data_IF_202153160221
#
_entry.id   IF_202153160221
#
_cell.length_a   1.000
_cell.length_b   1.000
_cell.length_c   1.000
_cell.angle_alpha   90.00
_cell.angle_beta   90.00
_cell.angle_gamma   90.00
#
_symmetry.space_group_name_H-M   'P 1'
#
loop_
_entity.id
_entity.type
_entity.pdbx_description
1 polymer ?
#
# COMPACT_ATOMS: atom_id res chain seq x y z
N UNK A 1 -16.98 21.47 -18.18
CA UNK A 1 -16.34 21.89 -17.07
C UNK A 1 -16.60 20.51 -16.08
N UNK A 2 -17.83 19.81 -15.96
CA UNK A 2 -18.25 18.79 -14.80
C UNK A 2 -16.83 17.43 -15.13
N UNK A 3 -16.62 16.95 -16.39
CA UNK A 3 -15.92 15.88 -16.96
C UNK A 3 -14.07 16.04 -16.72
N UNK A 4 -13.90 17.31 -16.86
CA UNK A 4 -12.05 17.73 -17.16
C UNK A 4 -12.08 17.83 -15.15
N UNK A 5 -12.73 18.41 -14.64
CA UNK A 5 -12.66 18.28 -12.95
C UNK A 5 -12.49 16.72 -12.19
N UNK A 6 -13.52 15.77 -12.89
CA UNK A 6 -13.61 14.62 -12.65
C UNK A 6 -12.28 13.71 -12.49
N UNK A 7 -12.17 13.67 -13.93
CA UNK A 7 -10.68 13.19 -14.52
C UNK A 7 -9.66 13.50 -13.92
N UNK A 8 -9.36 14.95 -13.82
CA UNK A 8 -8.35 15.20 -12.74
C UNK A 8 -8.09 14.56 -11.38
N UNK A 9 -9.49 14.63 -10.51
CA UNK A 9 -9.61 14.05 -9.58
C UNK A 9 -9.06 13.08 -9.40
N UNK A 10 -9.73 11.92 -10.56
CA UNK A 10 -9.25 10.39 -10.06
C UNK A 10 -7.90 10.08 -11.05
N UNK A 11 -7.42 10.99 -10.97
CA UNK A 11 -5.88 10.60 -11.39
C UNK A 11 -5.15 11.55 -10.29
N UNK A 12 -5.15 12.37 -9.54
CA UNK A 12 -5.49 12.61 -8.32
C UNK A 12 -5.12 11.66 -7.29
N UNK A 13 -6.13 10.87 -7.35
CA UNK A 13 -6.65 9.83 -6.12
C UNK A 13 -5.90 8.33 -6.70
N UNK A 14 -5.89 8.35 -8.46
CA UNK A 14 -4.97 7.03 -8.27
C UNK A 14 -3.63 7.27 -7.94
N UNK A 15 -2.71 8.44 -8.15
CA UNK A 15 -1.23 9.35 -7.90
C UNK A 15 -1.32 8.82 -6.46
N UNK A 16 -2.19 9.48 -5.52
CA UNK A 16 -2.52 8.81 -3.64
C UNK A 16 -2.14 7.84 -3.56
N UNK A 17 -3.01 7.12 -4.10
CA UNK A 17 -3.27 5.58 -3.99
C UNK A 17 -1.80 5.12 -4.29
N UNK A 18 -1.02 5.26 -5.17
CA UNK A 18 0.01 5.10 -5.81
C UNK A 18 1.07 5.09 -4.95
N UNK A 19 1.14 6.41 -4.42
CA UNK A 19 2.43 6.78 -3.10
C UNK A 19 1.85 6.05 -2.23
N UNK A 20 0.90 5.88 -1.82
CA UNK A 20 0.99 5.07 -0.40
C UNK A 20 0.95 3.64 -0.36
N UNK A 21 1.13 3.29 -1.31
CA UNK A 21 1.26 1.95 -1.49
C UNK A 21 3.34 1.58 -1.52
N UNK A 22 3.52 2.19 -2.40
CA UNK A 22 4.98 3.03 -2.39
C UNK A 22 5.82 2.97 -0.96
N UNK A 23 4.69 3.67 -0.35
CA UNK A 23 5.22 3.69 1.15
C UNK A 23 4.79 2.53 2.33
N UNK A 24 4.06 2.05 1.67
CA UNK A 24 4.00 0.79 2.32
C UNK A 24 4.65 -0.27 2.14
N UNK A 25 5.23 -0.50 0.77
CA UNK A 25 5.86 -1.43 -0.06
C UNK A 25 7.55 -1.45 1.06
N UNK A 26 7.81 0.19 1.21
CA UNK A 26 9.06 0.23 2.14
C UNK A 26 9.13 0.04 3.38
N UNK A 27 8.08 0.47 4.26
CA UNK A 27 8.21 0.09 5.26
C UNK A 27 8.22 -1.66 5.75
N UNK A 28 7.19 -2.39 4.67
CA UNK A 28 6.84 -3.44 5.18
C UNK A 28 8.66 -4.15 4.34
N UNK A 29 8.97 -3.79 3.68
CA UNK A 29 10.76 -4.02 3.32
C UNK A 29 11.52 -4.12 4.16
N UNK A 30 11.59 -2.41 4.57
CA UNK A 30 12.43 -2.42 6.24
C UNK A 30 12.05 -3.48 7.52
N UNK A 31 10.66 -3.58 7.78
CA UNK A 31 10.31 -5.12 8.41
C UNK A 31 11.14 -6.23 8.20
N UNK A 32 10.96 -6.81 6.84
CA UNK A 32 11.76 -7.98 6.53
C UNK A 32 13.25 -8.21 6.79
N UNK A 33 13.83 -7.11 6.32
CA UNK A 33 15.32 -6.72 6.35
C UNK A 33 15.78 -6.61 8.19
N UNK A 34 15.02 -6.02 9.15
CA UNK A 34 15.13 -5.73 9.89
C UNK A 34 15.25 -6.66 11.40
N UNK A 35 13.90 -7.36 10.88
CA UNK A 35 13.30 -9.21 11.72
C UNK A 35 13.57 -10.41 11.57
N UNK A 36 14.24 -11.09 13.07
CA UNK A 36 14.98 -12.13 13.06
C UNK A 36 13.48 -12.79 12.39
N UNK A 37 11.94 -12.75 12.65
CA UNK A 37 11.29 -13.57 12.52
C UNK A 37 11.06 -14.14 11.08
N UNK A 38 11.27 -15.29 10.92
CA UNK A 38 10.07 -15.86 9.25
C UNK A 38 8.93 -15.76 9.41
N UNK A 39 8.22 -16.07 10.14
CA UNK A 39 6.25 -15.66 10.04
C UNK A 39 6.65 -14.06 9.81
N UNK A 40 7.42 -13.60 10.00
CA UNK A 40 7.19 -11.57 9.83
C UNK A 40 7.20 -11.79 8.53
N UNK A 41 8.24 -12.53 8.07
CA UNK A 41 9.18 -11.94 6.99
C UNK A 41 8.20 -12.49 6.02
N UNK A 42 7.60 -13.96 5.92
CA UNK A 42 6.54 -14.28 5.20
C UNK A 42 5.31 -13.72 4.95
N UNK A 43 4.76 -13.61 6.09
CA UNK A 43 3.50 -12.65 6.09
C UNK A 43 3.73 -11.07 5.21
N UNK A 44 5.00 -10.01 5.87
CA UNK A 44 5.16 -8.62 5.01
C UNK A 44 5.41 -9.17 3.57
N UNK A 45 6.32 -10.18 2.86
CA UNK A 45 6.05 -10.02 1.51
C UNK A 45 4.87 -10.74 0.96
N UNK A 46 4.22 -11.74 1.31
CA UNK A 46 2.47 -11.36 1.05
C UNK A 46 1.97 -10.17 1.11
N UNK A 47 2.02 -8.92 1.85
CA UNK A 47 1.62 -8.02 1.45
C UNK A 47 1.99 -7.09 0.88
N UNK A 48 2.92 -7.18 0.28
CA UNK A 48 4.43 -7.04 -0.72
C UNK A 48 3.26 -7.13 -2.09
N UNK A 49 3.50 -8.23 -2.05
CA UNK A 49 2.61 -9.18 -4.01
C UNK A 49 0.86 -8.59 -3.37
N UNK A 50 0.62 -8.52 -2.77
CA UNK A 50 -0.93 -8.00 -2.60
C UNK A 50 -0.95 -6.65 -2.83
N UNK A 51 0.05 -5.73 -2.43
CA UNK A 51 -0.10 -4.09 -3.09
C UNK A 51 -0.25 -4.09 -4.76
N UNK A 52 0.44 -4.23 -5.24
CA UNK A 52 0.14 -4.13 -6.74
C UNK A 52 -1.32 -4.56 -7.48
N UNK A 53 -2.15 -5.28 -6.77
CA UNK A 53 -3.55 -5.32 -7.09
C UNK A 53 -4.53 -5.14 -5.95
N UNK A 54 -3.94 -3.89 -4.63
CA UNK A 54 -4.49 -4.09 -3.59
C UNK A 54 -5.53 -2.63 -4.17
N UNK A 55 -6.91 -2.42 -4.28
CA UNK A 55 -7.72 -1.14 -4.04
C UNK A 55 -7.10 -0.39 -2.98
N UNK A 56 -8.06 0.66 -2.80
CA UNK A 56 -8.03 1.87 -1.74
C UNK A 56 -8.18 1.15 -0.29
N UNK A 57 -9.16 0.58 -0.42
CA UNK A 57 -10.19 0.12 1.00
C UNK A 57 -9.19 -1.22 1.12
N UNK A 58 -8.14 -2.14 0.57
CA UNK A 58 -7.51 -2.97 0.41
C UNK A 58 -6.48 -2.10 1.46
N UNK A 59 -5.37 -1.30 0.69
CA UNK A 59 -4.81 0.06 1.61
C UNK A 59 -4.73 -0.07 2.42
N UNK A 60 -5.90 0.50 3.03
CA UNK A 60 -6.22 1.50 4.27
C UNK A 60 -6.78 0.22 5.45
N UNK A 61 -7.26 -0.81 5.17
CA UNK A 61 -7.10 -2.22 5.82
C UNK A 61 -5.15 -2.95 6.40
N UNK A 62 -4.96 -2.70 5.39
CA UNK A 62 -3.25 -2.89 5.39
C UNK A 62 -2.98 -2.07 6.62
N UNK A 63 -2.91 -0.53 6.37
CA UNK A 63 -2.12 0.45 6.87
C UNK A 63 -2.66 -0.06 8.61
N UNK A 64 -4.20 0.02 8.96
CA UNK A 64 -4.41 -0.36 10.27
C UNK A 64 -3.72 -1.63 10.77
N UNK A 65 -3.56 -2.82 9.91
CA UNK A 65 -2.89 -3.78 10.71
C UNK A 65 -1.28 -3.77 10.56
N UNK A 66 -0.80 -2.81 10.19
CA UNK A 66 0.89 -2.70 10.38
C UNK A 66 0.73 -1.57 11.53
N UNK A 67 0.10 -0.82 11.66
CA UNK A 67 -0.23 -0.04 12.87
C UNK A 67 -0.20 -0.16 13.86
N UNK A 68 -0.92 -1.29 14.34
CA UNK A 68 -0.90 -2.07 15.44
C UNK A 68 0.10 -2.83 16.01
#
# INVERSE_FOLDING_TARGET
MGNLLKRLLSKLLTSELDKRKEILRAKLQAQINTTSSSWVKTRNQLYIDLLEIASETMVNKMEKEILK
#
